data_IF_030193922886
#
_entry.id   IF_030193922886
#
_cell.length_a   1.000
_cell.length_b   1.000
_cell.length_c   1.000
_cell.angle_alpha   90.00
_cell.angle_beta   90.00
_cell.angle_gamma   90.00
#
_symmetry.space_group_name_H-M   'P 1'
#
loop_
_entity.id
_entity.type
_entity.pdbx_description
1 polymer ?
#
# COMPACT_ATOMS: atom_id res chain seq x y z
N UNK A 1 -48.24 33.60 87.85
CA UNK A 1 -47.56 34.03 86.25
C UNK A 1 -46.86 32.61 85.77
N UNK A 2 -47.12 32.59 84.84
CA UNK A 2 -46.56 30.74 83.96
C UNK A 2 -45.75 29.76 84.69
N UNK A 3 -46.08 28.86 84.27
CA UNK A 3 -45.86 27.51 85.00
C UNK A 3 -44.88 27.29 84.02
N UNK A 4 -43.90 26.67 85.16
CA UNK A 4 -42.76 25.24 84.08
C UNK A 4 -43.42 23.96 84.43
N UNK A 5 -43.13 22.89 83.00
CA UNK A 5 -43.20 21.36 83.09
C UNK A 5 -43.38 21.12 81.83
N UNK A 6 -42.35 20.56 81.33
CA UNK A 6 -41.73 19.07 81.26
C UNK A 6 -42.63 17.65 80.65
N UNK A 7 -41.40 17.31 79.60
CA UNK A 7 -41.92 15.82 79.07
C UNK A 7 -43.25 15.46 78.13
N UNK A 8 -43.43 14.90 77.09
CA UNK A 8 -42.49 13.74 76.93
C UNK A 8 -42.81 13.62 74.88
N UNK A 9 -42.04 12.54 74.77
CA UNK A 9 -41.36 12.12 72.92
C UNK A 9 -43.00 11.28 72.29
N UNK A 10 -43.40 11.33 71.04
CA UNK A 10 -43.05 10.37 70.42
C UNK A 10 -42.63 10.69 68.99
N UNK A 11 -42.05 9.67 68.15
CA UNK A 11 -41.34 9.26 67.15
C UNK A 11 -42.21 9.14 66.58
N UNK A 12 -42.04 9.84 64.63
CA UNK A 12 -42.82 8.76 63.76
C UNK A 12 -41.76 9.20 62.73
N UNK A 13 -41.04 8.03 62.18
CA UNK A 13 -39.73 7.34 61.22
C UNK A 13 -40.89 7.19 60.07
N UNK A 14 -40.54 8.78 59.30
CA UNK A 14 -40.49 8.87 57.99
C UNK A 14 -39.86 7.93 56.79
N UNK A 15 -40.38 7.07 55.91
CA UNK A 15 -39.31 6.26 54.80
C UNK A 15 -39.21 7.30 53.75
N UNK A 16 -37.60 7.30 54.14
CA UNK A 16 -37.57 8.39 52.82
C UNK A 16 -37.19 6.68 51.54
N UNK A 17 -37.83 7.48 50.25
CA UNK A 17 -38.01 6.47 49.29
C UNK A 17 -36.96 7.14 48.33
N UNK A 18 -35.43 6.69 48.49
CA UNK A 18 -34.15 7.07 47.87
C UNK A 18 -35.24 7.02 45.89
N UNK A 19 -34.94 7.39 44.85
CA UNK A 19 -35.12 7.35 43.51
C UNK A 19 -33.82 6.88 43.89
N UNK A 20 -33.34 5.36 43.68
CA UNK A 20 -32.10 4.89 42.80
C UNK A 20 -32.47 5.32 41.43
N UNK A 21 -31.02 6.62 41.18
CA UNK A 21 -31.17 6.72 39.46
C UNK A 21 -30.54 5.57 39.35
N UNK A 22 -30.44 4.30 38.38
CA UNK A 22 -30.03 3.74 38.15
C UNK A 22 -28.69 4.52 37.41
N UNK A 23 -27.55 4.06 37.42
CA UNK A 23 -26.34 4.55 36.97
C UNK A 23 -26.11 3.61 35.81
N UNK A 24 -26.14 4.27 34.63
CA UNK A 24 -26.05 3.15 33.40
C UNK A 24 -25.05 2.22 33.95
N UNK A 25 -25.00 1.09 33.74
CA UNK A 25 -24.41 -0.25 33.83
C UNK A 25 -23.05 0.55 32.93
N UNK A 26 -22.07 0.57 33.54
CA UNK A 26 -20.48 1.08 32.77
C UNK A 26 -20.57 0.05 31.72
N UNK A 27 -20.75 -0.28 30.56
CA UNK A 27 -20.44 -0.67 29.46
C UNK A 27 -18.89 0.15 29.56
N UNK A 28 -18.04 -1.39 29.54
CA UNK A 28 -16.65 -1.28 29.38
C UNK A 28 -16.66 -0.78 27.78
N UNK A 29 -15.87 0.46 28.17
CA UNK A 29 -15.14 0.99 26.41
C UNK A 29 -14.52 0.32 25.85
N UNK A 30 -14.81 0.30 24.16
CA UNK A 30 -14.23 -0.54 23.55
C UNK A 30 -13.12 -0.85 23.75
N UNK A 31 -12.19 -1.77 23.76
CA UNK A 31 -11.26 -2.16 24.16
C UNK A 31 -10.13 -2.12 22.61
N UNK A 32 -9.02 -1.77 22.43
CA UNK A 32 -8.04 -1.56 20.80
C UNK A 32 -7.98 -3.14 20.64
N UNK A 33 -8.01 -3.31 19.38
CA UNK A 33 -7.86 -4.17 19.01
C UNK A 33 -6.74 -5.27 19.43
N UNK A 34 -5.45 -4.33 19.30
CA UNK A 34 -4.13 -4.39 19.91
C UNK A 34 -4.08 -5.62 21.18
N UNK A 35 -5.03 -4.85 22.09
CA UNK A 35 -5.47 -5.96 23.25
C UNK A 35 -6.22 -7.11 23.60
N UNK A 36 -6.58 -7.40 22.53
CA UNK A 36 -7.61 -8.65 22.09
C UNK A 36 -6.70 -9.75 21.70
N UNK A 37 -5.95 -9.24 20.03
CA UNK A 37 -5.11 -9.95 19.49
C UNK A 37 -3.64 -10.45 20.68
N UNK A 38 -3.75 -9.96 21.49
CA UNK A 38 -2.11 -9.47 22.63
C UNK A 38 -2.88 -11.19 23.66
N UNK A 39 -4.71 -11.59 24.07
CA UNK A 39 -4.98 -12.39 24.56
C UNK A 39 -4.97 -13.96 24.23
N UNK A 40 -4.08 -14.00 23.05
CA UNK A 40 -3.94 -15.46 22.60
C UNK A 40 -2.66 -15.38 22.46
N UNK A 41 -2.16 -16.30 23.08
CA UNK A 41 -1.05 -16.70 23.56
C UNK A 41 -0.63 -18.30 22.87
N UNK A 42 -1.28 -18.97 22.03
CA UNK A 42 -0.57 -19.87 20.90
C UNK A 42 -1.64 -21.17 21.48
N UNK A 43 -2.66 -20.25 22.14
CA UNK A 43 -3.92 -21.53 22.82
C UNK A 43 -5.21 -21.12 22.45
N UNK A 44 -6.27 -21.80 22.23
CA UNK A 44 -7.84 -20.95 22.21
C UNK A 44 -8.02 -20.45 23.61
N UNK A 45 -9.12 -19.32 23.58
CA UNK A 45 -9.47 -18.65 24.60
C UNK A 45 -10.65 -18.25 24.38
N UNK A 46 -11.34 -18.41 25.83
CA UNK A 46 -12.95 -17.48 25.98
C UNK A 46 -12.36 -16.10 26.06
N UNK A 47 -12.81 -15.20 25.53
CA UNK A 47 -12.67 -13.75 25.95
C UNK A 47 -13.36 -12.94 27.25
N UNK A 48 -12.47 -12.64 27.93
CA UNK A 48 -13.35 -12.01 29.02
C UNK A 48 -14.05 -10.77 28.80
N UNK A 49 -14.84 -9.98 30.09
CA UNK A 49 -15.55 -9.08 29.32
C UNK A 49 -15.16 -7.98 28.31
N UNK A 50 -15.71 -7.94 27.43
CA UNK A 50 -14.66 -7.22 26.55
C UNK A 50 -15.89 -6.56 25.02
N UNK A 51 -15.07 -5.70 24.51
CA UNK A 51 -16.09 -4.97 23.48
C UNK A 51 -15.06 -4.87 22.41
N UNK A 52 -15.41 -4.59 21.48
CA UNK A 52 -14.35 -3.69 20.46
C UNK A 52 -15.19 -2.90 19.35
N UNK A 53 -13.95 -2.35 18.80
CA UNK A 53 -14.39 -1.16 17.58
C UNK A 53 -13.83 -1.19 16.56
N UNK A 54 -14.37 -1.25 15.29
CA UNK A 54 -13.38 -0.77 14.01
C UNK A 54 -14.74 -0.51 13.01
N UNK A 55 -13.56 -0.79 11.41
CA UNK A 55 -14.16 -0.48 10.84
C UNK A 55 -14.18 -1.70 9.92
N UNK A 56 -15.03 -2.10 9.03
CA UNK A 56 -15.26 -3.31 8.52
C UNK A 56 -14.32 -2.40 7.00
N UNK A 57 -13.15 -3.35 6.74
CA UNK A 57 -12.23 -3.55 5.42
C UNK A 57 -12.75 -4.75 4.64
N UNK A 58 -13.38 -5.75 4.89
CA UNK A 58 -13.63 -6.65 3.86
C UNK A 58 -14.99 -6.37 3.14
N UNK A 59 -14.82 -6.42 1.66
CA UNK A 59 -16.40 -5.96 0.45
C UNK A 59 -16.72 -7.15 0.31
N UNK A 60 -18.19 -7.59 0.85
CA UNK A 60 -19.18 -8.67 0.87
C UNK A 60 -19.73 -8.69 -0.34
N UNK A 61 -19.51 -7.23 -1.03
CA UNK A 61 -20.58 -7.26 -2.39
C UNK A 61 -19.44 -7.65 -3.35
N UNK A 62 -18.67 -7.68 -3.66
CA UNK A 62 -17.32 -8.23 -4.38
C UNK A 62 -17.07 -9.24 -4.46
N UNK A 63 -17.64 -9.99 -3.75
CA UNK A 63 -17.52 -11.78 -3.87
C UNK A 63 -16.21 -12.37 -2.89
N UNK A 64 -15.43 -11.54 -2.21
CA UNK A 64 -13.99 -11.88 -2.65
C UNK A 64 -13.06 -12.17 -0.86
N UNK A 65 -14.45 -12.96 -0.44
CA UNK A 65 -13.94 -12.74 1.54
C UNK A 65 -14.19 -14.22 1.69
N UNK A 66 -14.04 -14.44 2.94
CA UNK A 66 -14.42 -15.48 3.66
C UNK A 66 -15.97 -15.78 3.69
N UNK A 67 -16.87 -16.53 3.40
CA UNK A 67 -18.43 -16.71 3.76
C UNK A 67 -18.69 -16.56 5.52
N UNK A 68 -19.78 -15.56 5.84
CA UNK A 68 -19.68 -15.73 7.00
C UNK A 68 -18.95 -14.59 7.92
N UNK A 69 -17.86 -14.17 7.52
CA UNK A 69 -17.37 -13.32 8.16
C UNK A 69 -16.94 -12.06 7.50
N UNK A 70 -16.42 -11.02 8.61
CA UNK A 70 -16.11 -9.81 8.24
C UNK A 70 -14.61 -9.36 8.83
N UNK A 71 -13.62 -8.91 8.29
CA UNK A 71 -12.72 -8.53 8.98
C UNK A 71 -12.94 -6.55 9.65
N UNK A 72 -12.50 -6.20 10.51
CA UNK A 72 -12.24 -5.31 11.12
C UNK A 72 -10.97 -4.40 11.42
N UNK A 73 -10.97 -3.08 11.18
CA UNK A 73 -9.55 -2.92 11.73
C UNK A 73 -9.65 -1.46 12.62
N UNK A 74 -9.22 -1.25 13.17
CA UNK A 74 -8.96 0.13 14.22
C UNK A 74 -7.19 0.27 14.58
N UNK A 75 -7.35 1.88 13.97
CA UNK A 75 -5.75 1.80 13.80
C UNK A 75 -5.11 1.18 13.14
N UNK A 76 -3.94 0.43 13.54
CA UNK A 76 -3.28 -0.37 12.72
C UNK A 76 -3.43 -1.94 13.60
N UNK A 77 -4.50 -2.31 13.74
CA UNK A 77 -4.96 -3.58 14.43
C UNK A 77 -5.91 -4.01 14.04
N UNK A 78 -6.14 -5.66 12.87
CA UNK A 78 -7.46 -5.70 12.96
C UNK A 78 -7.91 -7.12 13.82
N UNK A 79 -9.31 -7.60 13.49
CA UNK A 79 -9.67 -8.96 13.27
C UNK A 79 -10.70 -8.97 12.54
N UNK A 80 -10.42 -10.71 12.07
CA UNK A 80 -11.62 -11.26 11.56
C UNK A 80 -12.99 -11.41 12.57
N UNK A 81 -13.83 -11.38 12.40
CA UNK A 81 -15.14 -11.80 12.96
C UNK A 81 -16.33 -12.92 12.26
N UNK A 82 -15.98 -14.19 12.42
CA UNK A 82 -17.33 -15.06 12.24
C UNK A 82 -18.77 -14.58 12.52
N UNK A 83 -19.42 -13.93 11.62
CA UNK A 83 -21.11 -13.57 12.46
C UNK A 83 -21.94 -14.72 11.51
N UNK A 84 -23.17 -14.32 12.25
CA UNK A 84 -24.06 -15.15 11.26
C UNK A 84 -24.71 -14.37 10.40
N UNK A 85 -24.73 -13.63 10.60
CA UNK A 85 -25.38 -12.50 9.70
C UNK A 85 -24.26 -11.40 9.53
N UNK A 86 -22.91 -11.70 8.50
CA UNK A 86 -21.93 -10.94 7.86
C UNK A 86 -22.53 -9.99 7.01
N UNK A 87 -23.40 -10.80 6.01
CA UNK A 87 -23.99 -9.43 5.03
C UNK A 87 -24.72 -8.24 5.56
N UNK A 88 -24.61 -8.41 6.68
CA UNK A 88 -25.60 -6.94 7.50
C UNK A 88 -24.41 -5.62 7.33
N UNK A 89 -23.25 -6.19 7.13
CA UNK A 89 -21.92 -5.14 7.01
C UNK A 89 -21.68 -4.61 5.70
N UNK A 90 -21.31 -3.76 6.00
CA UNK A 90 -20.97 -3.16 3.98
C UNK A 90 -19.45 -2.59 4.26
N UNK A 91 -18.33 -2.47 3.77
CA UNK A 91 -17.17 -1.99 3.41
C UNK A 91 -17.16 -0.67 4.26
N UNK A 92 -16.49 -0.08 4.82
CA UNK A 92 -16.46 0.89 5.90
C UNK A 92 -17.61 1.08 6.76
N UNK A 93 -18.29 0.27 7.02
CA UNK A 93 -18.90 0.67 8.16
C UNK A 93 -18.13 0.66 9.25
N UNK A 94 -18.47 1.51 10.44
CA UNK A 94 -17.50 1.47 11.58
C UNK A 94 -18.92 0.66 12.75
N UNK A 95 -18.28 -0.63 13.42
CA UNK A 95 -19.20 -1.42 14.14
C UNK A 95 -18.52 -1.05 15.55
N UNK A 96 -19.42 -1.45 16.59
CA UNK A 96 -19.03 -1.95 18.25
C UNK A 96 -19.39 -3.28 18.08
N UNK A 97 -18.79 -4.58 18.52
CA UNK A 97 -19.18 -5.81 18.77
C UNK A 97 -18.66 -5.90 20.28
N UNK A 98 -19.64 -6.37 21.04
CA UNK A 98 -19.71 -7.68 22.17
C UNK A 98 -19.08 -8.97 22.29
N UNK A 99 -17.79 -8.85 22.71
CA UNK A 99 -17.02 -10.20 21.91
C UNK A 99 -17.04 -11.12 23.83
N UNK A 100 -17.50 -10.57 24.61
CA UNK A 100 -17.81 -11.19 25.68
C UNK A 100 -17.91 -12.83 25.81
N UNK A 101 -17.13 -13.94 26.29
CA UNK A 101 -17.58 -15.12 26.21
C UNK A 101 -17.40 -15.62 24.93
N UNK A 102 -16.49 -15.55 24.16
CA UNK A 102 -16.66 -15.46 22.44
C UNK A 102 -15.17 -16.14 22.23
N UNK A 103 -15.57 -17.32 21.10
CA UNK A 103 -14.04 -17.69 21.19
C UNK A 103 -13.13 -17.02 20.46
N UNK A 104 -12.03 -16.35 20.69
CA UNK A 104 -10.25 -16.38 20.13
C UNK A 104 -9.82 -17.23 19.96
N UNK A 105 -9.69 -17.70 18.69
CA UNK A 105 -8.62 -18.69 18.19
C UNK A 105 -8.15 -18.69 17.27
N UNK A 106 -7.20 -19.60 16.72
CA UNK A 106 -6.91 -19.69 15.42
C UNK A 106 -6.77 -20.87 14.44
N UNK A 107 -7.76 -21.00 13.35
CA UNK A 107 -8.07 -22.02 12.41
C UNK A 107 -7.67 -21.52 11.41
N UNK A 108 -7.57 -22.67 10.47
CA UNK A 108 -6.96 -22.58 9.18
C UNK A 108 -5.24 -22.01 8.89
N UNK A 109 -5.09 -21.70 10.23
CA UNK A 109 -4.38 -20.40 10.10
C UNK A 109 -4.78 -19.05 10.48
N UNK A 110 -5.97 -18.72 10.60
CA UNK A 110 -6.34 -17.45 10.74
C UNK A 110 -6.67 -17.12 12.21
N UNK A 111 -6.10 -15.95 12.94
CA UNK A 111 -6.35 -15.26 13.75
C UNK A 111 -8.06 -14.91 14.21
N UNK A 112 -9.02 -15.01 14.75
CA UNK A 112 -10.33 -15.11 14.51
C UNK A 112 -11.03 -15.35 15.79
N UNK A 113 -12.05 -14.15 16.34
CA UNK A 113 -13.53 -14.04 17.18
C UNK A 113 -14.48 -15.00 16.16
N UNK A 114 -14.91 -15.99 17.31
CA UNK A 114 -15.78 -16.98 16.46
C UNK A 114 -17.08 -16.87 17.31
N UNK A 115 -18.42 -17.34 16.58
CA UNK A 115 -19.80 -17.68 17.75
C UNK A 115 -20.54 -16.26 18.09
N UNK A 116 -19.86 -15.13 17.40
CA UNK A 116 -20.92 -13.35 17.76
C UNK A 116 -21.88 -13.56 17.14
N UNK A 117 -22.90 -13.44 18.04
CA UNK A 117 -24.60 -13.06 17.68
C UNK A 117 -24.66 -12.38 17.23
N UNK A 118 -26.27 -11.83 15.73
CA UNK A 118 -26.43 -10.25 15.25
C UNK A 118 -26.39 -9.53 16.00
N UNK A 119 -27.10 -10.02 17.56
CA UNK A 119 -27.84 -9.08 18.65
C UNK A 119 -26.20 -8.13 19.26
N UNK A 120 -25.31 -8.53 19.04
CA UNK A 120 -23.99 -8.20 19.60
C UNK A 120 -23.10 -7.37 18.49
N UNK A 121 -23.79 -7.10 17.42
CA UNK A 121 -22.36 -6.58 16.53
C UNK A 121 -23.86 -5.43 16.33
N UNK A 122 -23.29 -4.07 16.56
CA UNK A 122 -23.95 -2.57 16.49
C UNK A 122 -23.27 -1.93 15.03
N UNK A 123 -23.55 -1.60 14.04
CA UNK A 123 -23.52 -0.88 13.32
C UNK A 123 -23.43 0.61 14.17
N UNK A 124 -21.96 1.84 13.69
CA UNK A 124 -22.21 2.82 14.43
C UNK A 124 -22.90 4.09 13.38
N UNK A 125 -21.89 3.71 12.33
CA UNK A 125 -21.54 4.90 11.20
C UNK A 125 -21.31 4.19 9.94
N UNK A 126 -21.36 4.33 8.82
CA UNK A 126 -20.90 4.32 7.24
C UNK A 126 -20.05 5.17 6.58
N UNK A 127 -19.37 5.03 5.50
CA UNK A 127 -18.61 5.81 4.59
C UNK A 127 -17.52 5.77 4.88
N UNK A 128 -16.49 4.91 6.08
CA UNK A 128 -15.22 5.45 7.02
C UNK A 128 -14.03 4.46 5.80
N UNK A 129 -13.22 5.19 5.44
CA UNK A 129 -12.39 4.95 5.22
C UNK A 129 -10.88 4.67 6.01
N UNK A 130 -10.63 3.73 5.75
CA UNK A 130 -8.79 2.79 6.45
C UNK A 130 -7.79 3.20 4.99
N UNK A 131 -6.66 4.15 5.66
CA UNK A 131 -5.58 4.19 4.44
C UNK A 131 -4.53 2.95 4.47
N UNK A 132 -4.74 2.39 3.37
CA UNK A 132 -3.30 0.94 3.41
C UNK A 132 -2.20 1.53 3.37
N UNK A 133 -1.87 0.25 4.30
CA UNK A 133 0.10 0.53 4.90
C UNK A 133 0.88 -0.18 3.89
N UNK A 134 1.30 0.75 3.12
CA UNK A 134 2.46 0.27 1.97
C UNK A 134 3.41 -0.29 2.85
N UNK A 135 3.39 -1.94 1.59
CA UNK A 135 4.47 -3.01 2.90
C UNK A 135 4.90 -3.83 1.51
N UNK A 136 6.04 -4.44 1.47
CA UNK A 136 6.96 -4.94 0.57
C UNK A 136 6.46 -6.53 1.34
N UNK A 137 6.55 -7.41 0.18
CA UNK A 137 6.23 -8.64 -0.02
C UNK A 137 7.22 -9.62 1.22
N UNK A 138 8.33 -9.15 1.32
CA UNK A 138 9.37 -10.11 1.96
C UNK A 138 9.12 -9.32 3.64
N UNK A 139 8.71 -7.81 3.69
CA UNK A 139 8.70 -7.51 5.20
C UNK A 139 7.56 -8.26 5.58
N UNK A 140 6.20 -8.52 4.20
CA UNK A 140 4.94 -8.86 4.61
C UNK A 140 5.55 -10.42 5.61
N UNK A 141 5.96 -11.02 4.24
CA UNK A 141 6.09 -12.67 4.77
C UNK A 141 6.88 -13.25 6.14
N UNK A 142 8.01 -12.00 6.90
CA UNK A 142 8.51 -12.33 7.76
C UNK A 142 8.00 -11.81 9.24
N UNK A 143 7.01 -10.18 9.00
CA UNK A 143 6.30 -10.03 9.63
C UNK A 143 4.85 -10.27 9.67
N UNK A 144 3.86 -11.44 9.27
CA UNK A 144 2.65 -11.58 9.10
C UNK A 144 1.76 -11.17 9.93
N UNK A 145 2.18 -11.34 11.93
CA UNK A 145 1.22 -10.98 12.60
C UNK A 145 0.90 -9.87 12.82
N UNK A 146 1.88 -8.68 12.15
CA UNK A 146 2.00 -7.52 12.50
C UNK A 146 1.04 -6.87 11.89
N UNK A 147 0.63 -7.92 10.47
CA UNK A 147 -0.10 -7.26 9.30
C UNK A 147 -1.98 -8.02 9.15
N UNK A 148 -1.80 -9.33 9.89
CA UNK A 148 -3.01 -9.85 9.79
C UNK A 148 -4.23 -9.22 10.22
N UNK A 149 -5.33 -9.58 9.55
CA UNK A 149 -6.36 -8.82 9.92
C UNK A 149 -6.50 -7.31 9.31
N UNK A 150 -4.91 -6.60 8.77
CA UNK A 150 -5.26 -5.48 8.30
C UNK A 150 -4.87 -4.99 6.47
N UNK A 151 -5.78 -4.01 6.11
CA UNK A 151 -5.61 -3.34 5.02
C UNK A 151 -4.00 -2.84 4.90
N UNK A 152 -3.36 -3.45 3.86
CA UNK A 152 -2.23 -3.03 3.41
C UNK A 152 -2.28 -2.88 1.76
N UNK A 153 -1.16 -1.78 1.06
CA UNK A 153 -0.94 -1.88 -0.09
C UNK A 153 0.35 -2.94 -0.51
N UNK A 154 0.74 -3.35 -1.18
CA UNK A 154 1.70 -4.28 -2.06
C UNK A 154 1.80 -4.35 -3.02
N UNK A 155 2.95 -3.99 -3.59
CA UNK A 155 3.52 -4.03 -4.68
C UNK A 155 4.39 -5.02 -4.96
N UNK A 156 4.42 -5.89 -6.15
CA UNK A 156 4.88 -7.35 -6.69
C UNK A 156 4.62 -7.50 -7.91
N UNK A 157 5.56 -8.18 -7.80
CA UNK A 157 5.59 -9.19 -9.65
C UNK A 157 4.62 -10.57 -9.18
N UNK A 158 3.59 -11.02 -9.84
CA UNK A 158 2.80 -12.29 -9.98
C UNK A 158 4.06 -13.44 -10.62
N UNK A 159 4.07 -14.36 -9.83
CA UNK A 159 4.91 -15.68 -10.15
C UNK A 159 4.14 -16.42 -10.09
N UNK A 160 4.38 -17.79 -11.22
CA UNK A 160 4.96 -17.62 -12.17
C UNK A 160 4.62 -16.28 -12.91
N UNK A 161 5.18 -16.25 -14.25
CA UNK A 161 4.49 -15.28 -15.26
C UNK A 161 3.27 -15.20 -15.67
N UNK A 162 2.32 -14.91 -15.16
CA UNK A 162 0.78 -14.86 -16.11
C UNK A 162 0.85 -15.28 -17.79
N UNK A 163 0.01 -16.45 -17.92
CA UNK A 163 -0.87 -16.59 -19.46
C UNK A 163 -1.18 -15.25 -20.11
N UNK A 164 -1.41 -15.41 -21.19
CA UNK A 164 -2.14 -14.32 -21.87
C UNK A 164 -3.73 -13.56 -21.65
N UNK A 165 -3.77 -14.83 -21.28
CA UNK A 165 -5.41 -15.53 -21.01
C UNK A 165 -5.59 -15.39 -19.18
N UNK A 166 -4.65 -15.34 -18.78
CA UNK A 166 -4.97 -16.01 -17.30
C UNK A 166 -5.93 -14.65 -16.61
N UNK A 167 -6.53 -14.86 -15.81
CA UNK A 167 -7.25 -14.16 -14.86
C UNK A 167 -7.19 -14.47 -13.62
N UNK A 168 -7.72 -13.64 -12.88
CA UNK A 168 -7.72 -13.67 -11.26
C UNK A 168 -8.09 -14.53 -10.19
N UNK A 169 -9.00 -15.81 -11.03
CA UNK A 169 -9.35 -16.78 -10.29
C UNK A 169 -8.79 -17.40 -9.41
N UNK A 170 -8.50 -17.88 -8.33
CA UNK A 170 -7.81 -18.75 -7.49
C UNK A 170 -6.82 -18.18 -6.78
N UNK A 171 -5.64 -19.05 -6.62
CA UNK A 171 -4.47 -18.62 -5.82
C UNK A 171 -3.15 -18.45 -6.75
N UNK A 172 -3.28 -16.85 -6.39
CA UNK A 172 -2.06 -16.47 -7.20
C UNK A 172 -0.60 -16.19 -6.48
N UNK A 173 0.08 -16.39 -7.40
CA UNK A 173 1.62 -15.65 -5.55
C UNK A 173 2.12 -14.57 -6.56
N UNK A 174 2.36 -13.71 -5.12
CA UNK A 174 3.08 -12.47 -5.27
C UNK A 174 4.85 -12.74 -5.11
N UNK A 175 6.12 -12.10 -5.60
CA UNK A 175 7.06 -12.79 -5.32
C UNK A 175 8.05 -11.00 -5.28
N UNK A 176 8.93 -11.32 -4.20
CA UNK A 176 10.08 -10.23 -3.93
C UNK A 176 10.90 -10.76 -3.19
N UNK A 177 12.39 -10.95 -3.78
CA UNK A 177 13.37 -11.22 -3.59
C UNK A 177 13.41 -13.05 -2.82
N UNK A 178 12.79 -13.34 -3.39
CA UNK A 178 12.48 -14.96 -3.23
C UNK A 178 11.48 -15.53 -1.96
N UNK A 179 10.93 -14.36 -1.48
CA UNK A 179 10.17 -14.49 -0.70
C UNK A 179 8.32 -14.93 -1.51
N UNK A 180 7.39 -15.53 -1.21
CA UNK A 180 6.26 -15.17 -1.70
C UNK A 180 4.82 -15.37 -0.71
N UNK A 181 3.98 -14.39 -1.29
CA UNK A 181 2.75 -14.41 -0.73
C UNK A 181 1.85 -15.11 -1.17
N UNK A 182 0.34 -15.40 -1.06
CA UNK A 182 -1.04 -15.67 -1.43
C UNK A 182 -1.66 -14.47 -2.26
N UNK A 183 -1.86 -14.21 -3.77
CA UNK A 183 -2.83 -13.47 -3.87
C UNK A 183 -4.12 -14.17 -3.92
N UNK A 184 -5.37 -14.25 -3.27
CA UNK A 184 -6.68 -15.07 -3.65
C UNK A 184 -7.64 -14.94 -4.03
N UNK A 185 -8.38 -15.10 -4.81
CA UNK A 185 -9.06 -14.31 -5.58
C UNK A 185 -10.32 -15.60 -5.86
N UNK A 186 -11.42 -15.33 -4.87
CA UNK A 186 -12.34 -16.59 -5.33
C UNK A 186 -13.09 -16.72 -6.33
N UNK A 187 -13.26 -17.83 -7.14
CA UNK A 187 -14.64 -17.75 -7.94
C UNK A 187 -15.38 -16.84 -8.85
N UNK A 188 -16.22 -16.70 -7.50
CA UNK A 188 -17.76 -16.10 -7.39
C UNK A 188 -16.89 -14.38 -7.36
N UNK A 189 -16.45 -13.79 -7.39
CA UNK A 189 -15.51 -12.39 -6.97
C UNK A 189 -16.00 -11.74 -8.14
N UNK A 190 -15.99 -10.78 -7.92
CA UNK A 190 -17.13 -9.66 -9.37
C UNK A 190 -15.98 -9.36 -10.26
N UNK A 191 -14.39 -9.73 -9.98
CA UNK A 191 -13.34 -9.02 -11.31
C UNK A 191 -12.27 -10.94 -11.39
N UNK A 192 -13.12 -12.17 -10.98
CA UNK A 192 -12.25 -13.29 -11.03
C UNK A 192 -12.31 -13.62 -12.49
N UNK A 193 -12.64 -12.96 -13.43
CA UNK A 193 -12.34 -13.19 -14.69
C UNK A 193 -11.63 -11.99 -15.29
N UNK A 194 -11.36 -10.67 -14.61
CA UNK A 194 -10.27 -9.88 -15.15
C UNK A 194 -9.09 -10.47 -15.29
N UNK A 195 -8.34 -10.05 -16.48
CA UNK A 195 -7.00 -10.42 -16.74
C UNK A 195 -5.98 -10.23 -15.99
N UNK A 196 -4.94 -10.84 -15.44
CA UNK A 196 -4.09 -10.96 -14.15
C UNK A 196 -2.85 -10.10 -14.80
N UNK A 197 -2.56 -8.84 -14.27
CA UNK A 197 -1.33 -8.51 -14.45
C UNK A 197 0.12 -9.28 -14.35
N UNK A 198 0.95 -9.24 -14.99
CA UNK A 198 2.16 -9.88 -14.92
C UNK A 198 3.34 -8.69 -13.20
N UNK A 199 2.86 -7.34 -13.25
CA UNK A 199 3.14 -6.75 -12.24
C UNK A 199 2.02 -5.44 -11.79
N UNK A 200 1.60 -5.48 -10.52
CA UNK A 200 0.66 -4.18 -10.14
C UNK A 200 1.08 -3.99 -8.47
N UNK A 201 0.09 -2.61 -8.21
CA UNK A 201 0.33 -2.48 -6.77
C UNK A 201 -1.36 -3.13 -6.23
N UNK A 202 -1.35 -4.39 -5.39
CA UNK A 202 -2.66 -5.09 -4.46
C UNK A 202 -2.73 -4.11 -3.87
N UNK A 203 -4.14 -3.86 -3.46
CA UNK A 203 -4.44 -3.37 -1.93
C UNK A 203 -5.41 -4.87 -1.50
N UNK A 204 -5.69 -5.01 -0.06
CA UNK A 204 -5.91 -6.51 0.11
C UNK A 204 -5.98 -6.40 1.76
N UNK A 205 -6.84 -7.22 2.23
CA UNK A 205 -7.05 -7.53 3.47
C UNK A 205 -5.71 -9.05 3.48
N UNK A 206 -5.41 -8.84 5.10
CA UNK A 206 -4.45 -9.90 4.67
C UNK A 206 -4.94 -10.48 5.79
N UNK A 207 -4.75 -11.92 5.47
CA UNK A 207 -5.58 -12.98 6.00
C UNK A 207 -4.62 -14.27 7.05
N UNK A 208 -4.44 -15.22 7.50
CA UNK A 208 -3.38 -15.84 8.19
C UNK A 208 -3.77 -17.13 7.48
N UNK A 209 -3.21 -18.02 7.09
CA UNK A 209 -3.05 -19.27 5.87
C UNK A 209 -2.21 -19.93 7.24
N UNK A 210 -2.88 -21.41 6.94
CA UNK A 210 -2.25 -22.50 7.62
C UNK A 210 -0.52 -22.51 7.48
N UNK A 211 0.46 -23.42 7.89
CA UNK A 211 1.72 -23.34 7.55
C UNK A 211 2.92 -21.90 7.57
N UNK A 212 1.55 -21.02 9.04
CA UNK A 212 1.92 -19.63 8.90
C UNK A 212 2.20 -19.18 7.27
N UNK A 213 1.20 -19.41 6.64
CA UNK A 213 1.09 -18.67 5.60
C UNK A 213 0.62 -17.04 5.21
N UNK A 214 0.78 -16.79 4.59
CA UNK A 214 0.13 -15.14 4.39
C UNK A 214 -0.84 -14.87 2.68
N UNK A 215 -2.19 -14.84 3.23
CA UNK A 215 -3.30 -14.70 1.90
C UNK A 215 -3.22 -12.81 1.91
N UNK A 216 -3.53 -12.44 0.94
CA UNK A 216 -3.63 -11.35 0.30
C UNK A 216 -5.28 -11.51 -0.22
N UNK A 217 -5.96 -10.68 0.27
CA UNK A 217 -7.37 -10.67 -0.87
C UNK A 217 -8.09 -9.22 -0.96
N UNK A 218 -7.81 -9.13 -1.97
CA UNK A 218 -8.39 -7.83 -2.67
C UNK A 218 -9.83 -7.48 -2.32
N UNK A 219 -10.03 -6.27 -2.42
CA UNK A 219 -11.73 -6.19 -2.28
C UNK A 219 -13.00 -6.33 -3.02
N UNK A 220 -11.99 -5.57 -4.33
CA UNK A 220 -12.22 -5.47 -5.18
C UNK A 220 -11.42 -5.08 -6.69
N UNK A 221 -12.03 -5.03 -7.69
CA UNK A 221 -10.81 -4.54 -8.93
C UNK A 221 -10.05 -3.07 -8.85
N UNK A 222 -10.89 -2.21 -7.76
CA UNK A 222 -10.35 -0.95 -7.55
C UNK A 222 -9.07 -1.11 -6.30
N UNK A 223 -8.65 -2.20 -6.02
CA UNK A 223 -7.63 -2.05 -5.12
C UNK A 223 -6.18 -2.56 -6.41
N UNK A 224 -6.66 -2.73 -7.20
CA UNK A 224 -5.47 -2.74 -8.02
C UNK A 224 -5.28 -1.34 -8.85
N UNK A 225 -3.71 -0.91 -8.73
CA UNK A 225 -3.22 -0.08 -9.46
C UNK A 225 -1.98 -0.10 -10.07
N UNK A 226 -1.84 0.84 -11.19
CA UNK A 226 -0.67 0.51 -12.20
C UNK A 226 0.14 -0.48 -12.55
N UNK A 227 -1.09 -1.33 -12.68
CA UNK A 227 -1.23 -3.14 -13.74
C UNK A 227 -0.47 -2.73 -15.42
N UNK A 228 0.49 -3.68 -14.97
CA UNK A 228 1.40 -4.04 -16.18
C UNK A 228 2.02 -5.20 -16.20
N UNK A 229 2.66 -5.25 -17.82
CA UNK A 229 3.62 -6.84 -17.78
C UNK A 229 4.16 -6.71 -16.88
N UNK A 230 5.13 -7.46 -17.19
CA UNK A 230 6.60 -8.07 -16.09
C UNK A 230 7.73 -7.20 -16.46
N UNK A 231 8.59 -6.74 -15.83
CA UNK A 231 9.73 -5.96 -15.84
C UNK A 231 10.67 -6.88 -16.99
N UNK A 232 10.69 -6.49 -18.26
CA UNK A 232 11.82 -6.68 -18.84
C UNK A 232 13.09 -7.22 -18.31
N UNK A 233 13.44 -8.15 -18.96
CA UNK A 233 14.70 -9.24 -18.39
C UNK A 233 15.94 -7.57 -18.46
N UNK A 234 16.72 -7.92 -17.19
CA UNK A 234 17.93 -6.86 -17.04
C UNK A 234 17.56 -5.56 -16.65
N UNK A 235 16.23 -5.33 -16.53
CA UNK A 235 16.02 -4.02 -16.03
C UNK A 235 15.48 -4.30 -14.31
N UNK A 236 15.77 -3.32 -13.50
CA UNK A 236 16.00 -2.00 -13.82
C UNK A 236 17.28 -1.69 -14.35
N UNK A 237 17.66 -0.61 -14.79
CA UNK A 237 18.82 -0.13 -15.13
C UNK A 237 19.55 0.84 -13.60
N UNK A 238 20.47 -0.44 -13.16
CA UNK A 238 20.71 0.61 -11.86
C UNK A 238 22.11 1.47 -12.11
N UNK A 239 22.04 1.60 -13.04
CA UNK A 239 23.48 2.49 -13.43
C UNK A 239 25.07 2.12 -12.57
N UNK A 240 25.20 0.99 -12.13
CA UNK A 240 26.49 1.13 -11.48
C UNK A 240 27.53 0.69 -12.44
N UNK A 241 28.10 2.01 -12.83
CA UNK A 241 29.32 1.78 -13.57
C UNK A 241 29.82 2.39 -13.66
N UNK A 242 31.28 2.80 -14.46
CA UNK A 242 32.40 4.33 -13.79
C UNK A 242 32.18 5.33 -14.26
N UNK A 243 32.42 6.46 -13.48
CA UNK A 243 31.68 7.57 -13.37
C UNK A 243 32.36 8.52 -14.64
N UNK A 244 31.30 8.61 -15.75
CA UNK A 244 31.82 9.74 -16.99
C UNK A 244 30.91 10.73 -16.64
N UNK A 245 31.17 12.41 -16.31
CA UNK A 245 30.47 13.20 -16.46
C UNK A 245 30.90 14.02 -17.64
N UNK A 246 30.34 14.54 -18.65
CA UNK A 246 30.40 15.46 -19.67
C UNK A 246 29.53 16.55 -19.57
N UNK A 247 30.27 17.42 -20.13
CA UNK A 247 29.25 18.60 -20.46
C UNK A 247 28.73 18.83 -22.16
N UNK A 248 28.72 17.70 -22.63
CA UNK A 248 28.20 17.32 -24.03
C UNK A 248 28.26 16.21 -24.13
N UNK A 249 27.42 15.52 -25.26
CA UNK A 249 26.86 14.16 -25.90
C UNK A 249 27.79 13.14 -25.47
N UNK A 250 27.71 12.27 -25.04
CA UNK A 250 28.38 10.83 -25.14
C UNK A 250 27.49 9.97 -24.91
N UNK A 251 28.07 8.19 -25.35
CA UNK A 251 28.08 7.15 -24.93
C UNK A 251 28.37 6.66 -24.45
N UNK A 252 27.75 5.45 -23.28
CA UNK A 252 28.07 5.04 -22.23
C UNK A 252 27.29 3.35 -22.54
N UNK A 253 27.64 1.88 -22.23
CA UNK A 253 27.35 1.04 -22.19
C UNK A 253 27.30 0.71 -20.57
N UNK A 254 26.11 0.20 -20.84
CA UNK A 254 25.36 -0.60 -19.51
C UNK A 254 25.21 -1.27 -19.42
N UNK A 255 24.45 -2.61 -18.65
CA UNK A 255 23.82 -3.52 -18.41
C UNK A 255 22.29 -4.09 -19.16
N UNK A 256 21.89 -2.62 -18.99
CA UNK A 256 20.48 -2.75 -20.00
C UNK A 256 21.18 -2.21 -21.69
N UNK A 257 21.91 -1.92 -22.00
CA UNK A 257 22.36 -1.76 -23.05
C UNK A 257 23.30 -0.01 -23.10
N UNK A 258 23.16 -0.10 -24.15
CA UNK A 258 24.29 2.09 -24.85
C UNK A 258 22.71 2.49 -24.63
N UNK A 259 23.64 3.68 -23.76
CA UNK A 259 22.92 5.07 -22.83
C UNK A 259 23.44 6.16 -23.72
N UNK A 260 23.31 7.22 -24.01
CA UNK A 260 23.73 8.51 -24.43
C UNK A 260 22.98 9.37 -23.47
N UNK A 261 23.99 9.64 -23.01
CA UNK A 261 24.01 11.07 -21.90
C UNK A 261 24.18 12.28 -22.50
N UNK A 262 23.67 13.64 -22.00
CA UNK A 262 24.26 15.02 -22.33
C UNK A 262 24.23 15.98 -20.99
N UNK A 263 24.92 16.97 -21.02
CA UNK A 263 24.70 17.37 -19.45
C UNK A 263 24.53 16.94 -18.34
N UNK A 264 25.19 15.30 -18.56
CA UNK A 264 24.74 14.61 -17.36
C UNK A 264 26.24 13.59 -17.36
N UNK A 265 25.88 12.51 -16.08
CA UNK A 265 26.70 11.38 -16.21
C UNK A 265 26.24 10.91 -15.12
N UNK A 266 27.29 9.52 -14.45
CA UNK A 266 27.00 8.53 -13.36
C UNK A 266 27.78 9.47 -12.00
N UNK A 267 27.31 9.37 -10.75
CA UNK A 267 28.08 10.30 -9.75
C UNK A 267 27.56 9.27 -8.18
N UNK A 268 28.58 9.63 -7.66
CA UNK A 268 28.61 8.67 -6.74
C UNK A 268 29.10 9.13 -5.08
N UNK A 269 28.67 10.80 -5.19
CA UNK A 269 28.97 11.63 -4.19
C UNK A 269 28.23 11.85 -2.74
N UNK A 270 28.61 11.29 -1.27
CA UNK A 270 27.38 11.43 -0.23
C UNK A 270 26.10 12.25 -0.60
N UNK A 271 26.22 13.65 -1.82
CA UNK A 271 25.08 14.29 -1.31
C UNK A 271 24.36 13.89 -2.60
N UNK A 272 24.82 13.08 -3.73
CA UNK A 272 23.80 12.03 -4.44
C UNK A 272 22.97 10.95 -3.96
N UNK A 273 21.77 11.15 -4.35
CA UNK A 273 20.20 10.85 -3.80
C UNK A 273 20.32 8.99 -4.75
N UNK A 274 20.55 8.55 -4.01
CA UNK A 274 20.72 6.82 -4.71
C UNK A 274 19.94 5.73 -4.16
N UNK A 275 18.94 4.97 -4.69
CA UNK A 275 18.01 4.11 -4.68
C UNK A 275 18.43 2.77 -4.57
N UNK A 276 19.76 2.58 -5.07
CA UNK A 276 20.23 0.88 -5.01
C UNK A 276 21.45 1.32 -4.92
N UNK A 277 22.58 0.53 -4.64
CA UNK A 277 23.67 0.26 -5.02
C UNK A 277 24.89 1.55 -4.46
N UNK A 278 25.17 2.36 -5.23
CA UNK A 278 26.39 3.74 -5.17
C UNK A 278 26.39 4.88 -6.39
N UNK A 279 26.02 4.38 -7.26
CA UNK A 279 25.59 5.71 -8.46
C UNK A 279 24.12 6.19 -8.90
N UNK A 280 24.00 7.28 -9.37
CA UNK A 280 23.16 7.89 -9.98
C UNK A 280 23.60 8.66 -11.01
N UNK A 281 22.50 8.33 -11.97
CA UNK A 281 22.62 9.49 -13.09
C UNK A 281 22.33 11.08 -11.98
N UNK A 282 23.30 11.94 -12.64
CA UNK A 282 23.44 13.50 -12.54
C UNK A 282 23.21 13.82 -13.02
N UNK A 283 22.21 14.82 -13.43
CA UNK A 283 21.98 16.03 -14.79
C UNK A 283 22.57 17.20 -13.85
N UNK A 284 23.32 18.29 -14.57
CA UNK A 284 23.65 19.55 -13.94
C UNK A 284 22.50 20.77 -13.72
N UNK A 285 22.92 21.21 -12.69
CA UNK A 285 21.87 22.59 -12.21
C UNK A 285 22.05 23.87 -13.60
N UNK A 286 21.09 25.05 -13.60
CA UNK A 286 21.01 26.20 -14.39
C UNK A 286 21.20 25.92 -15.61
N UNK A 287 20.89 24.42 -16.14
CA UNK A 287 21.22 24.60 -18.01
C UNK A 287 19.78 25.46 -18.49
N UNK A 288 20.84 26.19 -19.42
CA UNK A 288 20.18 27.03 -20.52
C UNK A 288 19.51 26.02 -21.59
N UNK A 289 20.12 24.73 -22.01
CA UNK A 289 19.51 24.03 -22.69
C UNK A 289 19.20 22.52 -22.17
N UNK A 290 18.11 21.79 -22.57
CA UNK A 290 17.76 20.80 -22.38
C UNK A 290 19.60 19.85 -21.90
N UNK A 291 18.93 18.88 -20.63
CA UNK A 291 19.90 17.15 -20.35
C UNK A 291 19.50 16.32 -20.86
N UNK A 292 19.95 15.37 -21.54
CA UNK A 292 19.20 13.99 -21.34
C UNK A 292 20.15 12.75 -20.82
N UNK A 293 19.40 11.93 -20.50
CA UNK A 293 20.16 10.49 -20.82
C UNK A 293 19.25 9.89 -21.36
N UNK A 294 19.32 9.04 -22.55
CA UNK A 294 18.52 8.11 -23.65
C UNK A 294 19.38 6.87 -23.67
N UNK A 295 18.07 6.42 -23.75
CA UNK A 295 18.48 4.79 -24.74
C UNK A 295 19.00 5.09 -26.08
N UNK A 296 19.61 3.78 -26.28
CA UNK A 296 20.01 4.10 -27.42
C UNK A 296 19.30 2.74 -28.44
N UNK A 297 19.01 2.03 -27.88
CA UNK A 297 18.28 0.93 -27.85
C UNK A 297 16.53 0.87 -27.76
N UNK A 298 15.66 -0.44 -28.33
CA UNK A 298 14.49 -0.84 -28.14
C UNK A 298 14.14 -1.49 -27.50
N UNK A 299 13.15 -1.66 -26.34
CA UNK A 299 12.40 -2.53 -25.89
C UNK A 299 11.63 -2.96 -27.26
N UNK A 300 11.80 -4.76 -27.25
CA UNK A 300 11.05 -5.18 -28.26
C UNK A 300 9.83 -5.23 -28.49
N UNK A 301 8.86 -5.35 -27.24
CA UNK A 301 7.45 -5.75 -27.72
C UNK A 301 6.63 -4.36 -27.35
N UNK A 302 6.94 -3.33 -26.76
CA UNK A 302 6.62 -1.72 -26.59
C UNK A 302 6.78 -1.90 -25.04
N UNK A 303 5.95 -1.18 -24.46
CA UNK A 303 5.95 -1.03 -22.53
C UNK A 303 4.60 -0.38 -22.25
N UNK A 304 4.36 -1.10 -21.02
CA UNK A 304 2.87 -0.57 -20.55
C UNK A 304 3.02 0.24 -19.25
N UNK A 305 4.35 0.71 -18.62
CA UNK A 305 4.88 1.09 -17.53
C UNK A 305 6.35 1.09 -17.80
N UNK A 306 6.71 2.49 -17.18
CA UNK A 306 8.09 2.73 -16.36
C UNK A 306 8.13 3.69 -15.29
N UNK A 307 8.78 2.76 -14.75
CA UNK A 307 9.37 3.47 -13.34
C UNK A 307 10.85 3.79 -13.12
N UNK A 308 10.77 5.10 -12.18
CA UNK A 308 12.15 5.70 -12.38
C UNK A 308 12.52 6.43 -10.74
N UNK A 309 13.24 6.23 -10.25
CA UNK A 309 13.66 6.93 -8.55
C UNK A 309 14.24 8.32 -9.53
N UNK A 310 13.98 9.74 -8.53
CA UNK A 310 14.07 10.75 -8.63
C UNK A 310 14.50 11.78 -7.26
N UNK A 311 15.69 12.71 -7.34
CA UNK A 311 15.51 13.55 -6.10
C UNK A 311 16.18 14.90 -6.86
N UNK A 312 16.07 15.90 -5.96
CA UNK A 312 16.91 16.56 -6.13
C UNK A 312 18.48 16.49 -5.65
N UNK A 313 19.94 17.37 -6.09
CA UNK A 313 21.28 17.25 -5.30
C UNK A 313 20.99 17.32 -4.08
N UNK A 314 21.66 17.02 -3.51
CA UNK A 314 21.56 17.63 -1.75
C UNK A 314 20.90 18.79 -1.28
N UNK A 315 21.51 19.86 -1.08
CA UNK A 315 20.79 21.16 -1.14
C UNK A 315 20.51 21.81 -2.10
N UNK A 316 20.25 21.91 -3.21
CA UNK A 316 20.15 22.61 -4.59
C UNK A 316 18.78 22.92 -4.94
N UNK A 317 17.96 23.99 -5.57
CA UNK A 317 16.22 23.63 -5.79
C UNK A 317 15.98 22.65 -6.82
N UNK A 318 14.82 22.44 -6.16
CA UNK A 318 14.47 21.31 -7.35
C UNK A 318 14.50 21.17 -8.74
N UNK A 319 13.91 20.23 -9.24
CA UNK A 319 14.42 20.12 -10.64
C UNK A 319 13.10 20.09 -11.58
N UNK A 320 12.72 20.41 -12.67
CA UNK A 320 11.84 20.25 -13.55
C UNK A 320 12.46 19.08 -14.85
N UNK A 321 11.77 18.03 -15.00
CA UNK A 321 11.84 17.04 -16.15
C UNK A 321 10.85 16.69 -16.67
N UNK A 322 11.34 15.34 -17.68
CA UNK A 322 10.06 14.76 -17.99
C UNK A 322 10.42 13.34 -18.66
N UNK A 323 9.68 12.27 -18.37
CA UNK A 323 10.22 11.42 -19.82
C UNK A 323 9.53 11.53 -20.99
N UNK A 324 10.15 11.23 -21.99
CA UNK A 324 9.69 11.00 -23.47
C UNK A 324 10.09 9.43 -23.75
N UNK A 325 9.04 9.16 -25.52
CA UNK A 325 9.64 7.79 -25.63
C UNK A 325 9.51 7.79 -27.13
N UNK A 326 10.34 7.29 -28.00
CA UNK A 326 10.38 7.48 -29.31
C UNK A 326 9.98 5.78 -29.76
N UNK A 327 9.50 6.18 -30.86
CA UNK A 327 9.19 4.37 -31.83
C UNK A 327 9.77 3.96 -33.24
N UNK A 328 10.58 5.36 -33.40
CA UNK A 328 11.05 5.41 -34.52
C UNK A 328 13.28 5.62 -34.48
N UNK A 329 13.06 5.11 -33.88
CA UNK A 329 14.17 4.88 -33.05
C UNK A 329 15.37 6.09 -32.86
N UNK A 330 14.90 7.08 -32.60
CA UNK A 330 15.44 7.91 -32.33
C UNK A 330 15.43 9.34 -32.78
N UNK A 331 15.09 9.20 -33.92
CA UNK A 331 14.13 10.60 -34.67
C UNK A 331 13.21 11.45 -34.38
N UNK A 332 12.51 11.12 -33.53
CA UNK A 332 11.51 11.91 -32.77
C UNK A 332 10.85 11.38 -31.60
N UNK A 333 10.48 12.48 -30.82
CA UNK A 333 10.29 12.39 -28.96
C UNK A 333 9.36 12.67 -28.96
N UNK A 334 8.07 11.94 -28.10
CA UNK A 334 7.29 12.03 -27.58
C UNK A 334 6.88 12.00 -26.10
N UNK A 335 6.58 13.51 -25.50
CA UNK A 335 6.37 13.40 -23.86
C UNK A 335 5.48 12.13 -23.32
N UNK A 336 5.96 12.13 -22.64
CA UNK A 336 5.06 11.18 -21.56
C UNK A 336 4.30 11.98 -20.32
N UNK A 337 3.30 11.46 -20.13
CA UNK A 337 2.69 12.40 -18.91
C UNK A 337 3.02 13.90 -18.96
N UNK A 338 2.78 14.76 -17.45
CA UNK A 338 2.98 16.32 -17.34
C UNK A 338 4.40 15.75 -16.52
N UNK A 339 4.96 17.02 -16.73
CA UNK A 339 6.35 17.75 -15.61
C UNK A 339 6.07 17.17 -14.78
N UNK A 340 7.40 16.65 -14.55
CA UNK A 340 7.90 15.99 -12.94
C UNK A 340 8.63 17.33 -12.49
N UNK A 341 7.89 17.76 -11.65
CA UNK A 341 8.04 19.41 -10.76
C UNK A 341 8.82 19.04 -9.04
N UNK A 342 8.56 17.94 -8.93
CA UNK A 342 8.45 18.21 -6.83
C UNK A 342 9.78 17.34 -6.92
N UNK A 343 10.62 17.46 -7.31
CA UNK A 343 12.32 16.75 -7.08
C UNK A 343 12.49 17.34 -5.92
N UNK A 344 12.39 17.07 -4.87
CA UNK A 344 12.74 16.75 -2.90
C UNK A 344 14.17 16.81 -2.84
N UNK A 345 14.34 16.61 -1.35
CA UNK A 345 15.56 16.41 -1.07
C UNK A 345 15.41 14.50 -0.68
N UNK A 346 14.00 14.33 -0.72
CA UNK A 346 13.58 12.72 -0.55
C UNK A 346 14.10 11.86 -1.63
N UNK A 347 14.43 11.09 -1.67
CA UNK A 347 13.75 10.00 -3.20
C UNK A 347 12.51 9.74 -3.36
N UNK A 348 12.17 9.53 -4.74
CA UNK A 348 10.72 9.60 -4.81
C UNK A 348 11.44 8.58 -5.97
N UNK A 349 9.70 8.06 -6.23
CA UNK A 349 9.50 6.78 -7.28
C UNK A 349 8.52 7.55 -8.22
N UNK A 350 8.69 7.70 -9.67
CA UNK A 350 8.09 8.32 -10.43
C UNK A 350 7.43 6.71 -11.42
N UNK A 351 5.86 7.09 -11.36
CA UNK A 351 5.78 5.41 -11.94
C UNK A 351 4.83 6.37 -13.51
N UNK A 352 4.90 5.84 -14.76
CA UNK A 352 4.25 6.61 -15.87
C UNK A 352 3.42 5.28 -16.15
N UNK A 353 2.28 4.84 -16.50
CA UNK A 353 1.46 3.94 -17.09
C UNK A 353 1.30 4.80 -18.99
N UNK A 354 1.59 3.73 -19.76
CA UNK A 354 1.67 3.71 -20.60
C UNK A 354 0.57 2.54 -21.69
N UNK A 355 0.49 2.55 -22.98
CA UNK A 355 -0.23 1.62 -23.71
C UNK A 355 0.51 1.88 -25.31
N UNK A 356 1.73 1.34 -25.24
CA UNK A 356 2.78 1.12 -26.76
C UNK A 356 3.10 -0.20 -27.01
N UNK A 357 2.73 -0.50 -27.94
CA UNK A 357 2.87 -2.02 -28.32
C UNK A 357 3.39 -2.51 -30.01
N UNK A 358 4.84 -1.82 -29.87
CA UNK A 358 5.30 -1.50 -30.90
C UNK A 358 7.49 -1.15 -29.81
N UNK A 359 8.15 -1.38 -30.85
CA UNK A 359 9.83 -1.44 -30.30
C UNK A 359 9.81 0.30 -29.96
N UNK A 360 9.86 0.35 -28.82
CA UNK A 360 10.13 1.99 -27.83
C UNK A 360 11.39 1.78 -27.55
N UNK A 361 12.06 2.90 -27.43
CA UNK A 361 12.87 3.48 -26.56
C UNK A 361 12.43 4.55 -25.35
N UNK A 362 13.51 4.69 -24.57
CA UNK A 362 13.57 6.11 -23.83
C UNK A 362 14.01 6.91 -23.55
N UNK A 363 13.73 8.35 -23.07
CA UNK A 363 14.77 9.04 -22.42
C UNK A 363 14.07 10.21 -21.56
N UNK A 364 15.29 10.12 -20.36
CA UNK A 364 15.13 10.80 -19.24
C UNK A 364 15.41 12.53 -19.65
N UNK A 365 14.61 13.64 -19.36
CA UNK A 365 14.48 14.76 -20.06
C UNK A 365 14.26 16.05 -19.75
N UNK A 366 15.46 16.15 -18.86
CA UNK A 366 15.50 17.69 -17.56
C UNK A 366 15.54 18.98 -18.32
N UNK A 367 14.81 19.87 -18.25
CA UNK A 367 14.51 20.67 -18.62
C UNK A 367 15.56 21.81 -18.82
N UNK A 368 15.74 22.71 -20.05
CA UNK A 368 16.44 24.15 -19.87
C UNK A 368 15.72 24.75 -19.47
N UNK A 369 16.00 25.91 -18.17
CA UNK A 369 14.78 26.30 -17.85
C UNK A 369 16.10 28.03 -17.29
N UNK A 370 17.15 27.72 -17.83
CA UNK A 370 18.34 28.81 -17.27
C UNK A 370 18.30 28.80 -15.96
N UNK A 371 18.59 29.87 -14.98
CA UNK A 371 18.97 29.96 -13.62
C UNK A 371 17.91 29.73 -12.54
N UNK A 372 18.15 29.00 -12.07
CA UNK A 372 17.21 28.61 -10.64
C UNK A 372 16.65 29.34 -9.86
N UNK A 373 15.30 29.96 -9.57
CA UNK A 373 14.78 31.02 -8.60
C UNK A 373 13.68 30.65 -7.62
N UNK A 374 13.06 31.44 -7.57
CA UNK A 374 12.09 30.55 -5.92
C UNK A 374 10.63 29.85 -7.30
N UNK A 375 10.46 30.68 -8.65
CA UNK A 375 9.74 29.99 -9.57
C UNK A 375 10.29 29.12 -10.41
N UNK A 376 11.26 28.76 -10.60
CA UNK A 376 12.57 28.51 -11.83
C UNK A 376 12.97 27.07 -10.97
N UNK A 377 12.65 25.69 -10.88
CA UNK A 377 13.23 24.77 -10.40
C UNK A 377 14.14 24.28 -11.42
N UNK A 378 15.49 24.24 -11.24
CA UNK A 378 16.33 23.82 -12.65
C UNK A 378 17.82 23.93 -11.72
N UNK A 379 17.41 22.99 -10.70
CA UNK A 379 18.94 22.22 -9.49
C UNK A 379 19.32 21.22 -10.51
N UNK A 380 20.27 20.50 -10.01
CA UNK A 380 21.12 19.22 -9.97
C UNK A 380 20.09 17.94 -9.49
N UNK A 381 19.53 17.04 -10.90
CA UNK A 381 18.53 15.93 -10.50
C UNK A 381 19.15 14.92 -10.39
N UNK A 382 18.91 14.00 -9.76
CA UNK A 382 19.43 12.23 -10.00
C UNK A 382 18.10 11.56 -10.11
N UNK A 383 18.78 10.89 -10.65
CA UNK A 383 17.85 9.57 -11.44
C UNK A 383 18.34 8.76 -11.23
N UNK A 384 17.86 7.34 -10.67
CA UNK A 384 18.53 6.00 -10.26
C UNK A 384 16.87 4.91 -10.57
N UNK A 385 17.67 3.56 -10.79
CA UNK A 385 16.82 2.17 -10.86
C UNK A 385 15.68 2.76 -12.38
N UNK A 386 16.11 2.71 -13.39
CA UNK A 386 15.20 2.88 -14.33
C UNK A 386 14.30 1.43 -14.87
N UNK A 387 13.37 1.23 -14.78
CA UNK A 387 12.51 -0.24 -15.20
C UNK A 387 11.37 0.40 -16.37
N UNK A 388 11.68 -0.44 -16.82
CA UNK A 388 10.45 -0.76 -18.57
C UNK A 388 9.88 -2.00 -17.94
N UNK A 389 8.41 -1.55 -18.60
CA UNK A 389 7.72 -2.98 -18.24
C UNK A 389 7.17 -3.02 -19.65
N UNK A 390 7.07 -4.63 -20.16
CA UNK A 390 6.64 -5.20 -21.10
C UNK A 390 4.61 -4.82 -21.33
N UNK A 391 4.35 -4.68 -22.55
CA UNK A 391 2.24 -4.62 -22.83
C UNK A 391 1.90 -5.53 -21.70
N UNK A 392 0.56 -5.27 -21.34
CA UNK A 392 0.22 -6.16 -20.32
C UNK A 392 -1.48 -6.49 -21.37
#
# INVERSE_FOLDING_TARGET
MKKIKIKLYTILAGLMVLWSCTKDVYHADPLPLKYIKALYKGEDMVLPESRINGIVITDLDNGNHIPGYIVVQSGDHGMALELNNANDFKLGDSIVANVTGKLLTRYNGLLQVRGIEPDKVRKVTSGKTVQPRAVGVATLYNNRDKYENTLVQVLGDITPAPAADETFAGDKQLEELGFKVSLFTAAQASFANERLPGNASFQGVILGKENNGVEIRMRNIADMENASGRVYPGFPESFESSHDYQNAAFFMELPTGTWKFNIAGLRNQVTDRVSSGTHAIRFNLNNANPAYAQMEFDVPDGASKVTVYYARWGGDPGSTWRLEYSIDQGATWKQMGEHVTDAGSEIKLKTFMMDINVPVRFRIHKLGLGTSTTTISNGRLNIDDFAVYQPY
#
